data_IF_994913108780
#
_entry.id   IF_994913108780
#
_cell.length_a   1.000
_cell.length_b   1.000
_cell.length_c   1.000
_cell.angle_alpha   90.00
_cell.angle_beta   90.00
_cell.angle_gamma   90.00
#
_symmetry.space_group_name_H-M   'P 1'
#
loop_
_entity.id
_entity.type
_entity.pdbx_description
1 polymer ?
#
# COMPACT_ATOMS: atom_id res chain seq x y z
N UNK A 1 -5.08 2.00 -31.89
CA UNK A 1 -5.46 3.33 -31.28
C UNK A 1 -5.36 3.12 -30.04
N UNK A 2 -5.11 1.99 -28.93
CA UNK A 2 -5.05 1.96 -27.32
C UNK A 2 -3.79 2.23 -27.21
N UNK A 3 -2.57 2.70 -27.67
CA UNK A 3 -1.46 3.11 -27.41
C UNK A 3 -1.31 4.41 -26.72
N UNK A 4 -2.20 5.58 -26.48
CA UNK A 4 -2.04 6.71 -26.38
C UNK A 4 -2.75 6.64 -24.63
N UNK A 5 -3.48 5.46 -24.48
CA UNK A 5 -4.28 5.90 -22.77
C UNK A 5 -3.47 5.30 -21.59
N UNK A 6 -2.03 5.18 -22.01
CA UNK A 6 -1.18 3.99 -21.00
C UNK A 6 -0.24 5.75 -20.40
N UNK A 7 -0.53 6.53 -20.60
CA UNK A 7 0.90 7.95 -20.66
C UNK A 7 0.68 8.46 -18.99
N UNK A 8 -0.71 7.84 -18.17
CA UNK A 8 -1.00 8.94 -16.92
C UNK A 8 -1.02 8.09 -15.74
N UNK A 9 -1.26 6.62 -15.79
CA UNK A 9 -0.79 5.88 -15.30
C UNK A 9 0.68 5.31 -14.81
N UNK A 10 0.57 6.14 -13.24
CA UNK A 10 2.50 6.16 -12.70
C UNK A 10 3.19 5.27 -13.12
N UNK A 11 4.93 5.92 -13.48
CA UNK A 11 5.96 5.68 -13.76
C UNK A 11 6.40 5.20 -12.08
N UNK A 12 5.70 4.42 -11.62
CA UNK A 12 6.16 4.08 -10.14
C UNK A 12 6.17 2.39 -10.05
N UNK A 13 7.05 1.57 -11.03
CA UNK A 13 6.85 0.40 -11.01
C UNK A 13 6.78 -0.31 -10.06
N UNK A 14 5.85 -0.27 -8.25
CA UNK A 14 6.02 -1.36 -7.49
C UNK A 14 4.02 -0.80 -7.99
N UNK A 15 3.84 -0.18 -8.28
CA UNK A 15 1.91 -0.15 -8.91
C UNK A 15 1.51 -1.11 -9.90
N UNK A 16 2.55 -1.76 -10.54
CA UNK A 16 2.42 -3.01 -11.98
C UNK A 16 2.42 -4.15 -11.09
N UNK A 17 2.59 -4.31 -9.79
CA UNK A 17 3.24 -5.16 -9.06
C UNK A 17 1.59 -6.56 -8.80
N UNK A 18 1.76 -7.60 -8.92
CA UNK A 18 0.41 -8.05 -8.68
C UNK A 18 -0.22 -8.19 -7.31
N UNK A 19 -1.51 -8.04 -7.04
CA UNK A 19 -2.17 -8.02 -6.29
C UNK A 19 -1.73 -8.77 -4.87
N UNK A 20 -1.16 -9.84 -4.99
CA UNK A 20 -0.41 -10.52 -3.56
C UNK A 20 0.52 -9.48 -3.16
N UNK A 21 1.37 -8.79 -3.95
CA UNK A 21 2.51 -7.85 -3.76
C UNK A 21 2.09 -6.19 -3.45
N UNK A 22 0.83 -5.76 -3.65
CA UNK A 22 0.70 -4.77 -3.35
C UNK A 22 0.45 -4.52 -1.69
N UNK A 23 1.05 -5.19 -1.09
CA UNK A 23 0.81 -4.75 0.48
C UNK A 23 2.08 -4.61 0.73
N UNK A 24 3.18 -4.91 -0.37
CA UNK A 24 4.87 -4.84 0.17
C UNK A 24 4.89 -3.31 0.35
N UNK A 25 4.27 -2.73 -0.18
CA UNK A 25 4.57 -0.85 -0.43
C UNK A 25 4.22 -0.85 1.09
N UNK A 26 2.72 -0.94 1.74
CA UNK A 26 2.62 -0.70 3.51
C UNK A 26 3.92 -0.92 4.44
N UNK A 27 4.18 -2.31 3.84
CA UNK A 27 4.83 -3.00 4.94
C UNK A 27 6.18 -2.21 5.06
N UNK A 28 6.77 -1.92 4.00
CA UNK A 28 7.61 -1.04 3.81
C UNK A 28 7.79 0.43 4.40
N UNK A 29 6.85 0.84 4.19
CA UNK A 29 6.34 2.31 4.70
C UNK A 29 6.23 1.95 5.96
N UNK A 30 5.40 1.55 6.68
CA UNK A 30 5.25 1.10 8.58
C UNK A 30 6.54 0.98 9.19
N UNK A 31 7.63 0.45 7.99
CA UNK A 31 9.09 0.30 9.01
C UNK A 31 10.00 1.35 8.92
N UNK A 32 9.40 2.75 8.39
CA UNK A 32 9.89 3.84 8.83
C UNK A 32 9.49 4.96 9.78
N UNK A 33 10.84 5.13 10.58
CA UNK A 33 10.97 5.53 12.10
C UNK A 33 10.78 6.87 11.93
N UNK A 34 10.47 7.89 10.75
CA UNK A 34 9.74 8.87 11.21
C UNK A 34 7.95 9.09 11.06
N UNK A 35 7.33 8.11 10.79
CA UNK A 35 5.97 7.59 11.29
C UNK A 35 5.85 7.38 12.76
N UNK A 36 4.74 8.21 13.17
CA UNK A 36 4.72 8.24 14.54
C UNK A 36 4.13 6.66 15.05
N UNK A 37 4.82 6.03 16.19
CA UNK A 37 3.97 4.80 16.43
C UNK A 37 2.27 4.42 16.45
N UNK A 38 1.80 5.68 16.60
CA UNK A 38 0.28 5.63 16.73
C UNK A 38 -0.01 5.10 15.64
N UNK A 39 0.21 5.71 14.08
CA UNK A 39 0.03 5.88 12.89
C UNK A 39 -0.09 4.15 12.56
N UNK A 40 1.18 3.77 13.07
CA UNK A 40 1.53 2.76 12.68
C UNK A 40 0.62 1.36 13.33
N UNK A 41 -0.02 1.61 14.84
CA UNK A 41 -0.76 0.72 15.00
C UNK A 41 -2.27 0.36 14.37
N UNK A 42 -2.25 -0.91 14.24
CA UNK A 42 -3.33 -1.25 13.11
C UNK A 42 -5.01 -0.66 13.67
N UNK A 43 -4.64 -0.70 14.57
CA UNK A 43 -6.38 -0.13 15.82
C UNK A 43 -6.55 1.33 15.43
N UNK A 44 -5.82 1.67 15.34
CA UNK A 44 -6.04 3.29 14.64
C UNK A 44 -6.39 3.61 12.96
N UNK A 45 -6.63 2.32 12.44
CA UNK A 45 -6.29 2.96 11.24
C UNK A 45 -8.13 2.33 10.80
N UNK A 46 -8.31 3.47 9.51
CA UNK A 46 -10.19 3.26 9.26
C UNK A 46 -10.30 1.67 9.00
N UNK A 47 -11.93 1.25 9.33
CA UNK A 47 -12.63 0.27 9.16
C UNK A 47 -12.27 -0.48 7.81
N UNK A 48 -12.24 -0.24 6.68
CA UNK A 48 -11.99 -0.97 5.55
C UNK A 48 -10.59 -0.92 5.26
N UNK A 49 -9.68 -0.17 5.94
CA UNK A 49 -7.82 -0.68 5.98
C UNK A 49 -7.69 -1.16 7.10
N UNK A 50 -8.19 -1.78 7.69
CA UNK A 50 -8.36 -2.65 9.13
C UNK A 50 -8.58 -4.53 8.75
N UNK A 51 -10.13 -4.12 7.77
CA UNK A 51 -10.39 -5.08 7.26
C UNK A 51 -10.09 -5.77 5.77
N UNK A 52 -9.04 -5.10 5.63
CA UNK A 52 -8.04 -5.46 4.18
C UNK A 52 -6.90 -5.99 4.34
N UNK A 53 -5.86 -4.96 5.41
CA UNK A 53 -4.60 -5.28 5.13
C UNK A 53 -4.26 -5.51 6.98
N UNK A 54 -5.24 -5.11 7.98
CA UNK A 54 -5.01 -5.57 9.22
C UNK A 54 -4.71 -7.05 9.53
N UNK A 55 -5.71 -7.83 8.97
CA UNK A 55 -4.89 -9.59 8.81
C UNK A 55 -4.04 -9.81 7.85
N UNK A 56 -3.66 -9.06 6.88
CA UNK A 56 -2.48 -9.66 5.58
C UNK A 56 -1.23 -8.93 6.51
N UNK A 57 -0.97 -8.21 7.50
CA UNK A 57 0.15 -7.58 7.99
C UNK A 57 0.87 -8.28 9.36
N UNK A 58 0.49 -9.54 9.86
CA UNK A 58 0.74 -9.75 10.91
C UNK A 58 1.26 -10.93 10.38
#
# INVERSE_FOLDING_TARGET
MAEILGLGLSHYPPLCLPDAEMASLLRWTLNDESIPAAEKDVANWPAPMRAEWGRRLR
#
